data_IF_280201201366
#
_entry.id   IF_280201201366
#
_cell.length_a   1.000
_cell.length_b   1.000
_cell.length_c   1.000
_cell.angle_alpha   90.00
_cell.angle_beta   90.00
_cell.angle_gamma   90.00
#
_symmetry.space_group_name_H-M   'P 1'
#
loop_
_entity.id
_entity.type
_entity.pdbx_description
1 polymer ?
#
# COMPACT_ATOMS: atom_id res chain seq x y z
N UNK A 1 10.99 5.72 16.70
CA UNK A 1 9.72 6.49 17.05
C UNK A 1 8.82 5.12 17.45
N UNK A 2 8.66 4.08 16.83
CA UNK A 2 7.78 2.65 17.51
C UNK A 2 8.68 2.17 18.48
N UNK A 3 10.19 2.37 18.67
CA UNK A 3 10.71 1.76 19.86
C UNK A 3 10.50 2.46 21.07
N UNK A 4 10.17 3.85 21.04
CA UNK A 4 10.21 5.15 22.04
C UNK A 4 8.73 5.02 22.77
N UNK A 5 7.83 4.49 21.63
CA UNK A 5 6.18 4.10 22.10
C UNK A 5 6.36 2.27 23.04
N UNK A 6 7.06 1.85 22.34
CA UNK A 6 7.21 0.57 23.13
C UNK A 6 8.10 0.98 24.27
N UNK A 7 9.04 1.42 24.44
CA UNK A 7 9.64 1.85 26.00
C UNK A 7 8.61 2.54 26.52
N UNK A 8 7.74 3.48 26.03
CA UNK A 8 6.45 4.35 26.87
C UNK A 8 5.90 3.52 27.97
N UNK A 9 5.32 2.64 26.45
CA UNK A 9 3.97 1.74 27.19
C UNK A 9 4.34 0.89 28.61
N UNK A 10 5.69 0.50 28.50
CA UNK A 10 6.45 -0.45 29.52
C UNK A 10 6.30 0.02 30.98
N UNK A 11 6.08 1.74 30.47
CA UNK A 11 6.03 2.39 32.12
C UNK A 11 4.42 2.73 32.48
N UNK A 12 3.90 2.33 31.96
CA UNK A 12 2.99 2.48 32.57
C UNK A 12 1.66 1.64 32.68
N UNK A 13 1.26 2.02 34.35
CA UNK A 13 0.28 0.92 34.84
C UNK A 13 -1.07 -0.22 33.75
N UNK A 14 -1.31 -0.93 33.61
CA UNK A 14 -1.74 -2.14 32.77
C UNK A 14 -2.86 -1.06 32.05
N UNK A 15 -3.97 -0.25 32.74
CA UNK A 15 -5.08 0.26 32.51
C UNK A 15 -4.46 1.60 31.41
N UNK A 16 -3.36 2.09 31.85
CA UNK A 16 -3.18 3.40 30.68
C UNK A 16 -2.66 3.37 29.38
N UNK A 17 -2.07 2.09 29.67
CA UNK A 17 -1.29 1.28 28.43
C UNK A 17 -2.36 1.80 27.10
N UNK A 18 -3.26 1.04 27.24
CA UNK A 18 -4.34 0.93 25.88
C UNK A 18 -4.51 2.28 25.25
N UNK A 19 -5.22 3.37 26.74
CA UNK A 19 -5.64 4.43 26.03
C UNK A 19 -4.41 5.53 25.13
N UNK A 20 -3.33 5.53 25.84
CA UNK A 20 -2.00 5.90 25.36
C UNK A 20 -1.42 4.69 24.26
N UNK A 21 -1.42 4.14 23.78
CA UNK A 21 -1.34 3.30 22.66
C UNK A 21 -2.34 3.76 21.85
N UNK A 22 -3.69 3.82 21.51
CA UNK A 22 -4.91 4.35 21.25
C UNK A 22 -4.42 6.11 20.77
N UNK A 23 -3.86 6.89 21.73
CA UNK A 23 -4.12 8.25 21.03
C UNK A 23 -2.58 8.28 20.24
N UNK A 24 -1.36 7.27 20.64
CA UNK A 24 -0.58 7.53 19.74
C UNK A 24 -1.09 7.00 18.00
N UNK A 25 -1.59 5.82 17.80
CA UNK A 25 -2.34 5.52 16.83
C UNK A 25 -3.01 6.73 15.79
N UNK A 26 -4.20 7.25 16.48
CA UNK A 26 -4.60 8.50 16.25
C UNK A 26 -3.83 9.65 15.70
N UNK A 27 -2.70 10.27 16.30
CA UNK A 27 -1.63 10.65 16.58
C UNK A 27 -0.77 10.75 14.90
N UNK A 28 -0.42 9.10 14.79
CA UNK A 28 -0.07 8.56 13.76
C UNK A 28 -0.37 8.52 12.32
N UNK A 29 -2.12 8.48 12.71
CA UNK A 29 -3.12 8.28 11.40
C UNK A 29 -3.09 9.89 10.59
N UNK A 30 -3.75 10.86 12.02
CA UNK A 30 -3.13 12.27 10.80
C UNK A 30 -2.00 13.10 10.59
N UNK A 31 -1.04 12.41 10.58
CA UNK A 31 0.41 12.88 10.11
C UNK A 31 0.32 13.19 8.50
N UNK A 32 1.02 14.42 8.73
CA UNK A 32 0.40 14.95 7.36
C UNK A 32 0.78 14.31 6.19
N UNK A 33 1.95 13.81 6.84
CA UNK A 33 2.71 12.77 5.55
C UNK A 33 2.43 11.39 5.59
N UNK A 34 2.04 10.24 4.39
CA UNK A 34 1.31 9.21 4.29
C UNK A 34 2.22 8.16 4.61
N UNK A 35 3.79 8.81 4.48
CA UNK A 35 4.65 7.48 4.12
C UNK A 35 5.21 7.23 5.77
N UNK A 36 5.84 8.11 6.41
CA UNK A 36 6.09 8.25 7.99
C UNK A 36 5.11 7.45 8.55
N UNK A 37 4.11 7.91 8.38
CA UNK A 37 2.66 7.20 9.43
C UNK A 37 2.45 5.72 9.01
N UNK A 38 2.68 5.37 7.30
CA UNK A 38 2.88 3.86 6.93
C UNK A 38 3.60 2.83 7.43
N UNK A 39 4.89 3.36 7.17
CA UNK A 39 6.13 2.64 8.21
C UNK A 39 5.49 2.64 9.66
N UNK A 40 5.39 3.48 10.32
CA UNK A 40 5.27 3.34 11.90
C UNK A 40 3.85 2.03 11.85
N UNK A 41 2.96 2.06 10.95
CA UNK A 41 1.76 1.04 11.68
C UNK A 41 2.51 0.03 11.07
N UNK A 42 3.19 -0.10 10.04
CA UNK A 42 3.92 -1.56 9.50
C UNK A 42 5.09 -2.38 10.76
N UNK A 43 6.00 -0.92 11.34
CA UNK A 43 6.69 -1.51 12.65
C UNK A 43 5.68 -1.44 13.80
N UNK A 44 4.64 -1.37 13.83
CA UNK A 44 3.72 -1.85 15.11
C UNK A 44 2.90 -2.75 14.68
N UNK A 45 3.46 -3.69 13.69
CA UNK A 45 1.92 -3.86 13.11
C UNK A 45 0.23 -4.19 13.15
N UNK A 46 0.09 -2.70 13.21
CA UNK A 46 -1.19 -1.80 12.86
C UNK A 46 -1.47 -1.79 11.51
N UNK A 47 -1.98 -2.91 11.14
CA UNK A 47 -2.80 -3.78 9.48
C UNK A 47 -3.60 -2.83 8.96
N UNK A 48 -4.69 -3.30 10.03
CA UNK A 48 -5.55 -2.66 10.00
C UNK A 48 -5.55 -0.68 9.61
N UNK A 49 -4.96 -0.11 10.11
CA UNK A 49 -4.79 1.11 10.14
C UNK A 49 -3.80 1.66 8.94
N UNK A 50 -2.94 0.71 8.73
CA UNK A 50 -1.85 1.13 6.95
C UNK A 50 -3.12 0.68 6.10
N UNK A 51 -3.75 -0.37 6.26
CA UNK A 51 -4.52 -0.42 5.26
C UNK A 51 -5.66 0.80 4.82
N UNK A 52 -6.43 1.31 5.93
CA UNK A 52 -7.35 2.35 6.00
C UNK A 52 -6.42 3.52 5.41
N UNK A 53 -5.23 3.48 6.28
CA UNK A 53 -4.09 4.55 5.74
C UNK A 53 -4.21 5.06 4.18
N UNK A 54 -4.00 3.82 3.22
CA UNK A 54 -3.72 3.69 2.09
C UNK A 54 -5.00 3.73 1.01
N UNK A 55 -6.28 3.69 1.93
CA UNK A 55 -7.48 3.51 1.35
C UNK A 55 -7.79 4.85 1.55
N UNK A 56 -7.92 5.82 2.60
CA UNK A 56 -8.45 7.20 2.66
C UNK A 56 -7.54 8.04 2.02
N UNK A 57 -6.47 7.80 1.81
CA UNK A 57 -5.47 9.21 0.90
C UNK A 57 -4.58 8.25 0.21
N UNK A 58 -5.47 7.72 -0.98
CA UNK A 58 -5.00 7.04 -2.16
C UNK A 58 -4.15 7.92 -3.15
N UNK A 59 -4.44 9.20 -3.17
CA UNK A 59 -3.39 10.41 -4.54
C UNK A 59 -1.91 10.45 -3.49
N UNK A 60 -1.93 10.34 -2.24
CA UNK A 60 -0.68 10.48 -1.09
C UNK A 60 0.36 9.49 -1.41
N UNK A 61 -0.38 8.04 -2.22
CA UNK A 61 0.81 7.14 -2.08
C UNK A 61 1.92 7.24 -3.20
N UNK A 62 3.24 7.50 -2.64
CA UNK A 62 3.97 7.83 -3.67
C UNK A 62 4.43 6.18 -4.34
N UNK A 63 4.73 5.92 -5.10
CA UNK A 63 4.86 4.45 -6.02
C UNK A 63 6.44 4.75 -6.36
N UNK A 64 7.28 5.84 -6.01
CA UNK A 64 8.53 5.59 -6.45
C UNK A 64 9.01 4.91 -5.02
N UNK A 65 8.32 4.79 -4.09
CA UNK A 65 9.24 4.28 -3.18
C UNK A 65 8.45 2.97 -2.70
N UNK A 66 9.09 1.80 -3.58
CA UNK A 66 9.15 0.78 -4.09
C UNK A 66 9.29 0.26 -2.55
N UNK A 67 10.62 0.55 -1.53
CA UNK A 67 10.88 -0.20 -0.74
C UNK A 67 10.21 -0.61 0.00
N UNK A 68 9.23 0.63 0.41
CA UNK A 68 8.03 0.74 1.24
C UNK A 68 6.89 -0.29 1.30
N UNK A 69 6.61 0.03 -0.48
CA UNK A 69 5.21 0.00 -1.01
C UNK A 69 5.20 -1.82 -0.99
N UNK A 70 5.91 -2.50 -1.60
CA UNK A 70 6.37 -3.93 -1.34
C UNK A 70 6.27 -4.64 -0.70
N UNK A 71 6.81 -4.39 0.70
CA UNK A 71 6.90 -5.37 2.09
C UNK A 71 5.37 -4.57 2.19
N UNK A 72 4.87 -3.56 2.40
CA UNK A 72 3.35 -2.92 2.64
C UNK A 72 2.31 -3.78 2.08
N UNK A 73 2.26 -4.44 0.53
CA UNK A 73 1.31 -5.20 0.09
C UNK A 73 1.91 -6.39 0.47
N UNK A 74 2.49 -6.97 0.59
CA UNK A 74 2.76 -8.22 1.69
C UNK A 74 1.92 -8.08 2.34
N UNK A 75 2.29 -7.02 3.53
CA UNK A 75 1.98 -7.63 4.34
C UNK A 75 0.52 -7.81 4.71
N UNK A 76 0.09 -6.73 3.66
CA UNK A 76 -1.52 -6.52 3.89
C UNK A 76 -2.43 -7.66 2.83
N UNK A 77 -1.62 -8.56 2.17
CA UNK A 77 -2.24 -8.94 0.97
C UNK A 77 -2.96 -10.27 1.60
N UNK A 78 -2.79 -10.59 2.83
CA UNK A 78 -3.98 -11.70 3.31
C UNK A 78 -5.15 -11.51 3.97
N UNK A 79 -5.27 -10.19 4.40
CA UNK A 79 -6.21 -9.66 5.26
C UNK A 79 -6.47 -8.43 5.02
N UNK A 80 -6.26 -7.26 3.99
CA UNK A 80 -6.44 -5.75 3.47
C UNK A 80 -6.42 -6.55 2.06
N UNK A 81 -7.13 -6.88 1.14
CA UNK A 81 -6.56 -7.22 -0.29
C UNK A 81 -6.99 -5.75 -1.45
N UNK A 82 -7.78 -5.17 -0.79
CA UNK A 82 -7.77 -3.94 -1.52
C UNK A 82 -6.95 -2.66 -1.27
N UNK A 83 -6.34 -2.55 0.10
CA UNK A 83 -5.28 -1.91 0.34
C UNK A 83 -3.74 -2.37 -0.21
N UNK A 84 -3.57 -3.34 -0.25
CA UNK A 84 -2.57 -4.49 -1.04
C UNK A 84 -2.45 -3.72 -2.46
N UNK A 85 -3.48 -4.09 -2.83
CA UNK A 85 -3.68 -3.42 -4.51
C UNK A 85 -3.53 -2.14 -4.99
N UNK A 86 -4.10 -1.10 -3.72
CA UNK A 86 -3.35 -0.23 -4.19
C UNK A 86 -2.18 0.44 -4.15
N UNK A 87 -1.31 -0.05 -3.03
CA UNK A 87 -0.03 -0.18 -2.94
C UNK A 87 0.75 -0.59 -4.00
N UNK A 88 0.54 -1.67 -4.73
CA UNK A 88 1.33 -2.46 -6.06
C UNK A 88 0.69 -1.36 -7.45
N UNK A 89 -0.47 -1.05 -7.57
CA UNK A 89 -0.72 -0.36 -8.40
C UNK A 89 -0.08 1.29 -8.48
N UNK A 90 0.22 1.92 -7.32
CA UNK A 90 0.84 3.16 -6.96
C UNK A 90 2.14 2.92 -7.96
N UNK A 91 3.09 2.00 -7.78
CA UNK A 91 4.33 1.31 -7.95
C UNK A 91 4.12 1.20 -9.82
N UNK A 92 2.89 0.46 -10.08
CA UNK A 92 3.16 0.40 -11.23
C UNK A 92 2.68 1.54 -12.54
N UNK A 93 1.59 2.47 -11.80
CA UNK A 93 1.34 3.77 -12.10
C UNK A 93 2.89 4.78 -12.41
N UNK A 94 3.39 4.79 -11.52
CA UNK A 94 4.81 5.60 -11.50
C UNK A 94 5.93 5.00 -12.35
N UNK A 95 5.56 3.76 -12.28
CA UNK A 95 6.87 3.07 -12.85
C UNK A 95 6.75 3.38 -14.71
N UNK A 96 5.27 3.05 -15.04
CA UNK A 96 4.89 3.46 -16.45
C UNK A 96 4.92 4.45 -16.53
N UNK A 97 4.40 5.77 -15.79
CA UNK A 97 4.07 7.12 -15.90
C UNK A 97 5.69 7.65 -16.23
N UNK A 98 6.30 7.54 -15.28
CA UNK A 98 7.51 7.75 -15.65
C UNK A 98 9.26 7.16 -16.46
N UNK A 99 8.20 6.26 -17.05
CA UNK A 99 9.15 5.53 -18.40
C UNK A 99 10.15 4.63 -17.67
N UNK A 100 10.01 3.98 -16.66
CA UNK A 100 11.40 3.18 -15.74
C UNK A 100 11.52 1.67 -16.10
N UNK A 101 11.92 2.03 -17.30
CA UNK A 101 11.99 0.30 -18.37
C UNK A 101 12.97 -0.41 -17.47
N UNK A 102 13.80 -0.38 -17.07
CA UNK A 102 14.61 -1.34 -15.67
C UNK A 102 13.52 -2.18 -14.77
N UNK A 103 12.68 -1.51 -14.40
CA UNK A 103 11.70 -1.92 -13.70
C UNK A 103 10.36 -2.79 -14.18
N UNK A 104 10.01 -2.39 -15.51
CA UNK A 104 8.72 -2.57 -16.09
C UNK A 104 8.51 -4.37 -15.68
N UNK A 105 10.27 -5.49 -15.46
CA UNK A 105 9.80 -6.52 -15.18
C UNK A 105 9.03 -6.92 -13.70
N UNK A 106 9.48 -6.21 -12.75
CA UNK A 106 9.16 -5.91 -11.37
C UNK A 106 7.34 -5.38 -11.54
N UNK A 107 7.25 -4.71 -12.44
CA UNK A 107 5.88 -3.79 -12.39
C UNK A 107 5.37 -4.83 -12.93
N UNK A 108 5.50 -5.62 -14.00
CA UNK A 108 4.62 -6.83 -14.57
C UNK A 108 4.41 -7.70 -13.21
N UNK A 109 5.27 -8.31 -12.55
CA UNK A 109 4.53 -9.04 -11.19
C UNK A 109 3.96 -8.53 -10.64
N UNK A 110 3.78 -6.97 -9.71
CA UNK A 110 2.81 -6.54 -8.87
C UNK A 110 1.46 -6.57 -10.22
N UNK A 111 1.09 -6.40 -10.97
CA UNK A 111 0.23 -6.40 -12.04
C UNK A 111 -0.54 -8.00 -11.70
N UNK A 112 0.50 -9.25 -11.74
CA UNK A 112 0.09 -10.24 -11.77
C UNK A 112 -0.15 -10.43 -10.42
N UNK A 113 -0.20 -10.42 -9.17
CA UNK A 113 -0.43 -9.98 -7.77
C UNK A 113 -1.44 -9.27 -7.72
N UNK A 114 -2.11 -7.85 -8.21
CA UNK A 114 -3.05 -7.43 -8.28
C UNK A 114 -4.31 -8.02 -9.18
N UNK A 115 -4.04 -9.28 -9.80
CA UNK A 115 -4.63 -9.77 -10.31
C UNK A 115 -4.89 -11.56 -9.37
N UNK A 116 -4.34 -11.84 -9.01
CA UNK A 116 -4.76 -12.72 -7.60
C UNK A 116 -5.42 -12.18 -6.51
N UNK A 117 -5.32 -10.56 -6.11
CA UNK A 117 -6.32 -10.06 -4.88
C UNK A 117 -7.27 -9.74 -5.36
N UNK A 118 -7.49 -10.06 -6.72
CA UNK A 118 -8.89 -9.60 -7.40
C UNK A 118 -9.88 -10.21 -6.56
N UNK A 119 -10.34 -11.34 -6.86
CA UNK A 119 -11.16 -12.66 -6.75
C UNK A 119 -11.19 -12.62 -4.99
N UNK A 120 -10.73 -12.02 -4.03
CA UNK A 120 -10.42 -11.75 -2.75
C UNK A 120 -11.58 -9.90 -2.35
N UNK A 121 -11.25 -9.37 -3.26
CA UNK A 121 -11.52 -7.86 -2.87
C UNK A 121 -13.13 -7.93 -3.66
N UNK A 122 -13.74 -7.61 -2.08
CA UNK A 122 -15.42 -8.05 -1.95
C UNK A 122 -16.05 -6.83 -2.94
N UNK A 123 -15.37 -5.56 -2.11
CA UNK A 123 -15.98 -3.79 -2.71
C UNK A 123 -14.57 -3.51 -2.76
N UNK A 124 -14.77 -2.43 -4.03
CA UNK A 124 -13.44 -1.54 -4.63
C UNK A 124 -13.72 -0.02 -4.13
N UNK A 125 -15.23 0.03 -3.46
CA UNK A 125 -15.68 1.41 -3.60
C UNK A 125 -15.83 2.11 -4.33
N UNK A 126 -14.98 3.22 -4.73
CA UNK A 126 -14.64 4.37 -5.49
C UNK A 126 -13.45 3.69 -6.48
N UNK A 127 -12.64 2.96 -6.21
CA UNK A 127 -11.71 2.35 -6.69
C UNK A 127 -11.95 1.56 -7.80
N UNK A 128 -11.20 1.53 -9.17
CA UNK A 128 -11.81 0.84 -10.41
C UNK A 128 -10.90 -0.55 -9.99
N UNK A 129 -11.70 -1.00 -10.62
CA UNK A 129 -11.99 -2.49 -10.43
C UNK A 129 -10.67 -3.40 -11.87
N UNK A 130 -10.50 -4.37 -11.08
CA UNK A 130 -9.22 -5.21 -11.71
C UNK A 130 -9.44 -4.98 -13.47
N UNK A 131 -10.50 -5.25 -13.82
CA UNK A 131 -10.60 -5.26 -15.17
C UNK A 131 -10.74 -3.94 -16.10
N UNK A 132 -11.34 -2.77 -15.48
CA UNK A 132 -11.49 -1.64 -15.58
C UNK A 132 -9.57 -0.78 -15.31
N UNK A 133 -9.27 -1.27 -14.40
CA UNK A 133 -7.48 -1.14 -14.10
C UNK A 133 -6.64 -0.69 -15.19
N UNK A 134 -7.33 -2.59 -16.05
CA UNK A 134 -6.39 -3.45 -17.03
C UNK A 134 -6.69 -2.56 -18.15
N UNK A 135 -7.99 -2.43 -18.53
CA UNK A 135 -8.40 -1.56 -19.60
C UNK A 135 -7.90 0.01 -19.93
N UNK A 136 -7.13 0.77 -18.50
CA UNK A 136 -7.15 1.81 -18.59
C UNK A 136 -5.75 1.83 -19.09
N UNK A 137 -4.83 1.00 -18.54
CA UNK A 137 -3.22 0.77 -18.36
C UNK A 137 -3.26 0.29 -20.17
N UNK A 138 -4.01 -0.61 -20.60
CA UNK A 138 -3.90 -0.76 -21.82
C UNK A 138 -3.99 0.05 -22.89
N UNK A 139 -5.03 1.02 -22.30
CA UNK A 139 -5.17 2.42 -23.47
C UNK A 139 -4.00 3.62 -23.26
N UNK A 140 -3.74 3.76 -21.69
CA UNK A 140 -2.42 4.78 -21.80
C UNK A 140 -0.94 4.40 -21.95
N UNK A 141 -0.90 2.96 -21.72
CA UNK A 141 0.76 2.36 -21.52
C UNK A 141 0.69 1.52 -22.44
N UNK A 142 -0.51 1.20 -23.64
CA UNK A 142 0.04 -0.45 -24.07
C UNK A 142 0.98 -0.49 -25.62
N UNK A 143 1.58 0.60 -25.99
CA UNK A 143 2.59 0.42 -26.68
C UNK A 143 4.16 0.12 -25.63
N UNK A 144 3.64 0.30 -24.45
CA UNK A 144 5.17 -0.76 -23.86
C UNK A 144 5.36 -1.70 -23.78
N UNK A 145 5.80 -2.00 -24.84
CA UNK A 145 5.86 -3.62 -25.45
C UNK A 145 6.85 -4.00 -24.27
N UNK A 146 7.92 -3.87 -24.07
CA UNK A 146 8.56 -4.25 -22.85
C UNK A 146 8.20 -4.43 -21.77
N UNK A 147 7.26 -3.53 -21.01
CA UNK A 147 6.36 -3.74 -19.94
C UNK A 147 5.10 -4.90 -20.21
N UNK A 148 4.72 -4.94 -21.35
CA UNK A 148 3.56 -6.36 -21.60
C UNK A 148 3.82 -7.45 -22.00
N UNK A 149 5.17 -7.89 -22.56
CA UNK A 149 6.26 -8.75 -23.06
C UNK A 149 6.12 -9.59 -22.10
N UNK A 150 6.35 -8.58 -20.24
CA UNK A 150 6.25 -9.63 -18.87
C UNK A 150 5.17 -10.17 -18.68
N UNK A 151 3.96 -9.87 -19.19
CA UNK A 151 2.80 -10.43 -18.66
C UNK A 151 2.31 -11.88 -19.62
N UNK A 152 2.52 -12.83 -19.06
CA UNK A 152 2.05 -14.20 -19.84
C UNK A 152 1.34 -14.79 -20.07
#
# INVERSE_FOLDING_TARGET
MSEYLRDFLKRLPDFEDIEAEERAMNQAAAHPSLLPALDFFLRWPSLERAARLLIDRPDEINGERYELLVPTAEALSARFPLAATLALRAIIDFTLSNVRSKRYGYAAQHLVECEGLDGRIEDYGTFEPYATYIARLKRDHGRKTGFWGHIT
#
